data_IF_871256910173
#
_entry.id   IF_871256910173
#
_cell.length_a   1.000
_cell.length_b   1.000
_cell.length_c   1.000
_cell.angle_alpha   90.00
_cell.angle_beta   90.00
_cell.angle_gamma   90.00
#
_symmetry.space_group_name_H-M   'P 1'
#
loop_
_entity.id
_entity.type
_entity.pdbx_description
1 polymer ?
#
# COMPACT_ATOMS: atom_id res chain seq x y z
N UNK A 1 -23.10 28.63 -18.99
CA UNK A 1 -23.10 27.72 -19.12
C UNK A 1 -23.90 26.46 -19.60
N UNK A 2 -23.03 26.18 -20.59
CA UNK A 2 -23.56 25.20 -21.58
C UNK A 2 -23.46 23.81 -20.19
N UNK A 3 -25.03 22.78 -20.74
CA UNK A 3 -24.95 21.89 -19.62
C UNK A 3 -24.68 20.44 -20.09
N UNK A 4 -23.49 20.16 -19.47
CA UNK A 4 -22.84 19.01 -19.50
C UNK A 4 -24.44 17.96 -19.55
N UNK A 5 -24.52 17.36 -20.90
CA UNK A 5 -25.78 16.54 -20.70
C UNK A 5 -25.23 15.10 -21.53
N UNK A 6 -25.79 14.20 -20.60
CA UNK A 6 -24.80 12.68 -20.84
C UNK A 6 -24.86 12.41 -22.48
N UNK A 7 -25.65 12.45 -23.24
CA UNK A 7 -25.52 12.65 -24.68
C UNK A 7 -24.54 13.55 -25.34
N UNK A 8 -24.47 14.55 -24.67
CA UNK A 8 -23.97 15.74 -26.04
C UNK A 8 -21.99 15.18 -25.66
N UNK A 9 -21.40 15.27 -24.38
CA UNK A 9 -19.83 14.86 -23.53
C UNK A 9 -20.25 14.13 -22.58
N UNK A 10 -20.28 12.58 -22.95
CA UNK A 10 -20.27 11.85 -21.57
C UNK A 10 -19.45 11.37 -20.80
N UNK A 11 -18.12 12.02 -21.49
CA UNK A 11 -16.75 11.52 -20.45
C UNK A 11 -17.07 12.57 -19.50
N UNK A 12 -17.24 13.43 -19.76
CA UNK A 12 -17.00 15.14 -18.63
C UNK A 12 -18.26 14.76 -17.63
N UNK A 13 -18.99 14.33 -18.27
CA UNK A 13 -20.54 14.80 -17.63
C UNK A 13 -20.16 13.42 -16.39
N UNK A 14 -19.48 12.36 -16.73
CA UNK A 14 -19.17 11.30 -16.04
C UNK A 14 -18.10 11.63 -14.61
N UNK A 15 -17.04 12.12 -15.79
CA UNK A 15 -16.18 13.87 -14.39
C UNK A 15 -17.27 13.93 -13.39
N UNK A 16 -17.80 14.83 -14.04
CA UNK A 16 -18.78 15.85 -12.73
C UNK A 16 -19.33 15.05 -11.98
N UNK A 17 -20.00 13.84 -12.64
CA UNK A 17 -20.80 13.16 -11.60
C UNK A 17 -20.16 12.49 -10.32
N UNK A 18 -19.19 12.16 -11.03
CA UNK A 18 -17.93 11.61 -10.21
C UNK A 18 -17.44 12.03 -9.15
N UNK A 19 -16.98 13.62 -9.41
CA UNK A 19 -16.75 14.66 -8.64
C UNK A 19 -17.46 15.17 -7.64
N UNK A 20 -18.78 14.94 -7.80
CA UNK A 20 -20.45 15.31 -7.13
C UNK A 20 -20.41 13.95 -6.16
N UNK A 21 -20.04 12.64 -6.21
CA UNK A 21 -20.20 11.83 -5.32
C UNK A 21 -18.92 11.75 -4.36
N UNK A 22 -17.77 12.18 -4.62
CA UNK A 22 -16.58 12.36 -3.99
C UNK A 22 -16.64 14.12 -3.11
N UNK A 23 -17.88 14.86 -3.50
CA UNK A 23 -17.96 16.06 -2.62
C UNK A 23 -19.00 15.35 -1.50
N UNK A 24 -20.25 14.18 -1.88
CA UNK A 24 -20.54 13.92 -0.61
C UNK A 24 -20.48 12.81 0.19
N UNK A 25 -19.34 12.30 -0.55
CA UNK A 25 -18.28 11.21 0.87
C UNK A 25 -17.94 12.20 1.96
N UNK A 26 -17.28 13.35 1.62
CA UNK A 26 -16.66 14.37 2.26
C UNK A 26 -17.18 15.41 2.88
N UNK A 27 -18.66 15.70 2.79
CA UNK A 27 -19.37 16.59 3.19
C UNK A 27 -19.69 16.19 4.55
N UNK A 28 -19.65 17.32 4.91
CA UNK A 28 -19.94 16.89 6.55
C UNK A 28 -21.25 17.84 7.24
N UNK A 29 -22.12 18.45 6.15
CA UNK A 29 -23.22 18.82 6.43
C UNK A 29 -24.39 18.18 6.17
N UNK A 30 -25.51 18.03 6.95
CA UNK A 30 -27.03 16.82 6.25
C UNK A 30 -26.42 15.57 7.10
N UNK A 31 -27.35 14.68 6.88
CA UNK A 31 -27.24 13.52 7.35
C UNK A 31 -26.13 12.48 6.77
N UNK A 32 -24.80 11.96 7.48
CA UNK A 32 -23.87 11.23 7.25
C UNK A 32 -24.76 9.86 6.74
N UNK A 33 -25.72 9.51 6.68
CA UNK A 33 -26.10 8.22 6.15
C UNK A 33 -27.04 8.79 4.33
N UNK A 34 -27.17 10.06 4.43
CA UNK A 34 -28.02 9.91 3.15
C UNK A 34 -27.10 10.57 2.57
N UNK A 35 -25.98 11.06 2.82
CA UNK A 35 -24.74 12.08 1.81
C UNK A 35 -24.25 10.33 1.50
N UNK A 36 -23.98 9.12 1.66
CA UNK A 36 -23.32 8.22 1.37
C UNK A 36 -24.14 7.52 0.68
N UNK A 37 -25.15 7.53 0.76
CA UNK A 37 -26.59 6.97 -0.20
C UNK A 37 -26.49 7.82 -1.31
N UNK A 38 -26.21 9.16 -1.66
CA UNK A 38 -26.24 9.85 -2.29
C UNK A 38 -24.74 9.67 -2.92
N UNK A 39 -24.18 9.57 -2.63
CA UNK A 39 -22.36 9.45 -3.30
C UNK A 39 -22.44 7.77 -3.86
N UNK A 40 -23.00 6.75 -3.61
CA UNK A 40 -23.18 5.36 -4.03
C UNK A 40 -23.79 5.89 -5.82
N UNK A 41 -24.98 6.35 -5.33
CA UNK A 41 -26.12 6.52 -6.84
C UNK A 41 -25.18 7.40 -7.99
N UNK A 42 -24.14 8.69 -7.70
CA UNK A 42 -23.49 9.28 -8.18
C UNK A 42 -22.51 8.57 -8.73
N UNK A 43 -21.25 7.65 -7.73
CA UNK A 43 -20.74 6.84 -8.50
C UNK A 43 -21.77 5.49 -9.14
N UNK A 44 -22.37 5.25 -8.79
CA UNK A 44 -22.87 4.28 -10.01
C UNK A 44 -23.41 4.70 -11.46
N UNK A 45 -23.87 6.17 -11.29
CA UNK A 45 -24.09 6.97 -12.34
C UNK A 45 -22.77 6.69 -13.46
N UNK A 46 -21.44 7.63 -12.54
CA UNK A 46 -20.77 7.88 -13.29
C UNK A 46 -19.73 6.40 -14.49
N UNK A 47 -20.08 5.32 -13.76
CA UNK A 47 -20.00 3.76 -14.35
C UNK A 47 -20.40 3.48 -15.45
N UNK A 48 -22.04 4.32 -15.40
CA UNK A 48 -22.57 3.77 -16.93
C UNK A 48 -21.90 4.74 -18.02
N UNK A 49 -20.58 5.62 -18.03
CA UNK A 49 -20.17 6.03 -19.04
C UNK A 49 -18.96 5.39 -18.72
N UNK A 50 -17.83 5.82 -17.19
CA UNK A 50 -16.57 5.09 -17.18
C UNK A 50 -16.73 3.54 -17.44
N UNK A 51 -16.36 3.01 -18.37
CA UNK A 51 -16.55 1.39 -18.17
C UNK A 51 -14.62 1.27 -18.56
N UNK A 52 -14.30 -0.37 -18.26
CA UNK A 52 -13.21 -1.14 -18.06
C UNK A 52 -12.24 -0.72 -19.41
N UNK A 53 -13.12 -0.66 -20.43
CA UNK A 53 -12.78 -1.10 -22.04
C UNK A 53 -12.20 0.60 -22.39
N UNK A 54 -13.06 1.29 -22.02
CA UNK A 54 -13.34 3.06 -22.47
C UNK A 54 -12.02 4.04 -22.19
N UNK A 55 -11.76 4.13 -20.40
CA UNK A 55 -11.67 4.59 -19.93
C UNK A 55 -11.04 3.99 -18.29
N UNK A 56 -10.04 3.05 -18.67
CA UNK A 56 -9.67 1.70 -17.14
C UNK A 56 -9.42 2.49 -15.84
N UNK A 57 -8.62 3.78 -16.05
CA UNK A 57 -8.56 4.24 -14.78
C UNK A 57 -9.26 4.69 -13.84
N UNK A 58 -10.18 5.74 -14.97
CA UNK A 58 -11.43 6.18 -14.35
C UNK A 58 -12.58 5.35 -13.40
N UNK A 59 -12.42 4.47 -14.77
CA UNK A 59 -13.34 3.09 -13.98
C UNK A 59 -12.57 2.75 -12.98
N UNK A 60 -11.50 2.24 -12.89
CA UNK A 60 -10.95 1.60 -11.68
C UNK A 60 -10.74 2.57 -10.51
N UNK A 61 -10.68 3.94 -10.34
CA UNK A 61 -10.93 5.02 -9.37
C UNK A 61 -12.12 5.23 -8.96
N UNK A 62 -13.28 4.94 -9.74
CA UNK A 62 -14.48 5.13 -9.21
C UNK A 62 -15.30 3.81 -8.56
N UNK A 63 -14.40 2.44 -8.83
CA UNK A 63 -14.35 1.15 -8.02
C UNK A 63 -14.36 1.29 -6.96
N UNK A 64 -12.92 2.24 -6.72
CA UNK A 64 -12.55 2.40 -5.52
C UNK A 64 -13.11 2.94 -4.55
N UNK A 65 -13.52 3.99 -5.40
CA UNK A 65 -14.14 4.94 -4.27
C UNK A 65 -15.59 4.80 -4.03
N UNK A 66 -16.19 3.97 -4.80
CA UNK A 66 -17.53 2.97 -4.61
C UNK A 66 -17.31 2.10 -3.55
N UNK A 67 -16.24 1.40 -3.22
CA UNK A 67 -15.81 0.56 -2.59
C UNK A 67 -15.66 1.32 -0.99
N UNK A 68 -14.78 2.70 -0.98
CA UNK A 68 -15.07 3.33 -0.03
C UNK A 68 -16.39 3.68 0.41
N UNK A 69 -17.42 3.67 -0.46
CA UNK A 69 -18.61 4.88 -0.02
C UNK A 69 -19.26 3.28 0.66
N UNK A 70 -19.79 2.05 -0.01
CA UNK A 70 -19.43 0.78 0.79
C UNK A 70 -18.81 0.21 2.01
N UNK A 71 -18.05 0.50 2.40
CA UNK A 71 -17.08 0.36 3.35
C UNK A 71 -17.75 1.33 4.60
N UNK A 72 -17.94 2.31 4.71
CA UNK A 72 -18.58 3.28 5.42
C UNK A 72 -19.66 3.31 5.64
N UNK A 73 -20.59 2.88 4.59
CA UNK A 73 -22.12 2.68 4.70
C UNK A 73 -23.06 2.63 5.57
N UNK A 74 -23.62 3.52 6.35
CA UNK A 74 -24.48 3.45 7.46
C UNK A 74 -25.75 2.70 7.53
N UNK A 75 -26.32 2.03 6.57
CA UNK A 75 -27.55 2.37 5.77
C UNK A 75 -27.12 0.43 5.53
N UNK A 76 -27.97 -0.26 5.96
CA UNK A 76 -28.34 -1.81 5.40
C UNK A 76 -27.52 -2.90 6.03
N UNK A 77 -27.37 -3.93 6.24
CA UNK A 77 -26.13 -5.36 6.88
C UNK A 77 -24.89 -4.50 6.54
N UNK A 78 -24.31 -4.31 8.04
CA UNK A 78 -23.05 -4.56 7.34
C UNK A 78 -21.87 -5.21 7.11
N UNK A 79 -22.45 -6.82 7.20
CA UNK A 79 -21.55 -7.29 6.45
C UNK A 79 -21.61 -7.59 4.99
N UNK A 80 -22.83 -7.44 4.47
CA UNK A 80 -23.21 -6.91 3.02
C UNK A 80 -22.53 -6.00 2.26
N UNK A 81 -22.40 -5.00 2.74
CA UNK A 81 -21.63 -3.59 2.67
C UNK A 81 -20.28 -3.74 2.54
N UNK A 82 -20.16 -4.67 3.36
CA UNK A 82 -18.08 -5.30 3.62
C UNK A 82 -17.67 -5.72 2.20
N UNK A 83 -18.72 -7.06 1.45
CA UNK A 83 -18.83 -7.63 0.88
C UNK A 83 -18.88 -6.80 -0.40
N UNK A 84 -19.97 -6.42 -0.98
CA UNK A 84 -19.67 -4.96 -1.97
C UNK A 84 -18.21 -4.72 -1.82
N UNK A 85 -17.88 -3.71 -0.83
CA UNK A 85 -16.93 -2.61 -0.77
C UNK A 85 -15.77 -3.54 -1.27
N UNK A 86 -15.20 -5.17 -0.75
CA UNK A 86 -13.96 -6.15 -1.24
C UNK A 86 -14.51 -6.22 -2.47
N UNK A 87 -15.79 -6.46 -3.42
CA UNK A 87 -15.95 -6.96 -4.94
C UNK A 87 -15.43 -5.73 -5.53
N UNK A 88 -16.20 -4.58 -5.21
CA UNK A 88 -15.28 -3.49 -6.36
C UNK A 88 -14.01 -2.60 -5.67
N UNK A 89 -13.25 -2.73 -4.84
CA UNK A 89 -11.96 -3.35 -4.81
C UNK A 89 -11.39 -3.91 -5.37
N UNK A 90 -11.67 -5.67 -5.64
CA UNK A 90 -10.70 -6.46 -6.31
C UNK A 90 -11.34 -5.87 -7.59
N UNK A 91 -12.41 -5.60 -8.34
CA UNK A 91 -12.38 -4.98 -9.78
C UNK A 91 -11.70 -3.78 -9.85
N UNK A 92 -11.29 -2.64 -8.86
CA UNK A 92 -10.12 -2.03 -8.97
C UNK A 92 -8.90 -2.66 -9.21
N UNK A 93 -8.85 -3.83 -8.80
CA UNK A 93 -7.01 -3.98 -9.16
C UNK A 93 -7.29 -4.71 -10.71
N UNK A 94 -8.35 -4.96 -11.06
CA UNK A 94 -7.73 -5.42 -12.47
C UNK A 94 -7.20 -4.47 -13.59
N UNK A 95 -7.36 -3.04 -13.10
CA UNK A 95 -6.78 -2.43 -13.18
C UNK A 95 -5.33 -1.53 -12.70
N UNK A 96 -5.54 -1.30 -11.25
CA UNK A 96 -4.65 -0.89 -10.89
C UNK A 96 -3.55 -2.15 -10.07
N UNK A 97 -2.67 -2.36 -11.12
CA UNK A 97 -1.25 -3.27 -10.85
C UNK A 97 -0.33 -2.54 -9.90
N UNK A 98 0.56 -3.77 -9.38
CA UNK A 98 1.34 -3.21 -8.58
C UNK A 98 2.57 -2.37 -9.44
N UNK A 99 2.60 -2.85 -10.95
CA UNK A 99 3.42 -2.28 -11.79
C UNK A 99 3.77 -0.60 -12.33
N UNK A 100 1.98 -0.83 -12.53
CA UNK A 100 1.84 0.58 -13.44
C UNK A 100 1.84 1.55 -11.88
N UNK A 101 0.71 1.16 -11.02
CA UNK A 101 -0.07 2.06 -10.13
C UNK A 101 0.00 1.49 -8.68
N UNK A 102 1.18 1.45 -8.66
CA UNK A 102 1.86 0.73 -7.13
C UNK A 102 1.50 1.72 -5.73
N UNK A 103 0.73 2.77 -6.11
CA UNK A 103 0.05 3.73 -5.04
C UNK A 103 -1.26 3.49 -4.88
N UNK A 104 -1.84 3.56 -6.31
CA UNK A 104 -3.28 2.95 -6.19
C UNK A 104 -3.35 1.23 -5.77
N UNK A 105 -2.68 0.54 -5.88
CA UNK A 105 -2.42 -1.00 -5.50
C UNK A 105 -2.74 -0.70 -4.25
N UNK A 106 -1.18 0.09 -3.82
CA UNK A 106 -1.18 -0.18 -1.66
C UNK A 106 -2.30 0.57 -1.54
N UNK A 107 -3.18 1.10 -2.00
CA UNK A 107 -4.55 2.30 -1.49
C UNK A 107 -5.15 1.22 -1.24
N UNK A 108 -5.29 0.16 -2.33
CA UNK A 108 -6.61 -0.73 -2.30
C UNK A 108 -6.08 -2.19 -1.44
N UNK A 109 -5.21 -2.34 -1.41
CA UNK A 109 -4.87 -3.73 -0.58
C UNK A 109 -4.92 -3.36 0.76
N UNK A 110 -4.56 -1.83 1.11
CA UNK A 110 -4.53 -1.54 2.12
C UNK A 110 -5.79 -1.66 3.06
N UNK A 111 -7.13 -1.33 2.29
CA UNK A 111 -8.29 -1.27 2.66
C UNK A 111 -8.87 -2.30 2.56
N UNK A 112 -8.48 -3.57 1.80
CA UNK A 112 -8.92 -4.79 1.70
C UNK A 112 -8.40 -5.47 2.81
N UNK A 113 -7.22 -5.00 3.24
CA UNK A 113 -6.13 -5.90 4.01
C UNK A 113 -7.55 -5.18 5.86
N UNK A 114 -7.89 -4.26 5.84
CA UNK A 114 -8.75 -3.92 7.12
C UNK A 114 -9.90 -4.75 6.95
N UNK A 115 -10.72 -4.87 5.92
CA UNK A 115 -11.81 -5.22 5.50
C UNK A 115 -11.99 -6.82 5.74
N UNK A 116 -11.20 -7.74 5.45
CA UNK A 116 -10.95 -8.79 5.64
C UNK A 116 -10.46 -9.58 7.51
N UNK A 117 -9.98 -8.62 7.78
CA UNK A 117 -9.27 -8.17 9.45
C UNK A 117 -10.61 -8.46 10.00
N UNK A 118 -11.46 -7.45 9.99
CA UNK A 118 -13.00 -7.01 10.44
C UNK A 118 -14.39 -8.51 10.38
N UNK A 119 -13.80 -8.44 9.48
CA UNK A 119 -14.05 -10.35 8.87
C UNK A 119 -13.78 -11.61 9.62
N UNK A 120 -12.98 -11.43 9.69
CA UNK A 120 -12.05 -12.49 10.73
C UNK A 120 -11.53 -13.78 9.44
N UNK A 121 -11.43 -12.75 8.00
CA UNK A 121 -10.61 -13.75 6.88
C UNK A 121 -8.97 -13.39 7.05
N UNK A 122 -8.70 -13.74 7.85
CA UNK A 122 -7.06 -14.03 8.65
C UNK A 122 -6.34 -13.98 6.91
N UNK A 123 -6.63 -15.14 6.46
CA UNK A 123 -5.30 -15.62 5.33
C UNK A 123 -5.60 -14.42 4.45
N UNK A 124 -6.70 -14.19 3.57
CA UNK A 124 -6.98 -12.98 2.73
C UNK A 124 -6.49 -11.76 3.45
N UNK A 125 -6.37 -11.11 4.47
CA UNK A 125 -6.02 -9.87 5.26
C UNK A 125 -4.30 -10.40 4.92
N UNK A 126 -3.63 -11.39 5.44
CA UNK A 126 -2.46 -11.35 5.53
C UNK A 126 -1.95 -11.06 3.94
N UNK A 127 -2.80 -11.88 2.51
CA UNK A 127 -2.35 -11.47 1.06
C UNK A 127 -2.54 -9.85 1.02
N UNK A 128 -3.51 -9.24 1.01
CA UNK A 128 -3.50 -7.85 1.07
C UNK A 128 -2.80 -7.16 2.18
N UNK A 129 -2.44 -7.62 3.17
CA UNK A 129 -1.33 -6.93 4.18
C UNK A 129 0.20 -6.78 3.47
N UNK A 130 0.63 -8.10 2.83
CA UNK A 130 1.79 -8.38 2.37
C UNK A 130 1.74 -7.56 1.17
N UNK A 131 0.52 -7.38 0.23
CA UNK A 131 0.70 -6.87 -1.26
C UNK A 131 0.57 -5.05 -1.01
N UNK A 132 0.14 -5.06 0.33
CA UNK A 132 0.38 -3.44 0.70
C UNK A 132 1.73 -2.92 1.16
N UNK A 133 2.22 -3.61 1.77
CA UNK A 133 3.98 -3.48 2.25
C UNK A 133 4.68 -3.29 0.87
N UNK A 134 4.99 -4.32 0.09
CA UNK A 134 5.66 -4.70 -1.05
C UNK A 134 5.31 -3.76 -2.07
N UNK A 135 4.29 -3.49 -2.13
CA UNK A 135 3.83 -1.89 -3.21
C UNK A 135 4.60 -0.27 -2.28
N UNK A 136 4.52 -0.60 -1.24
CA UNK A 136 5.10 0.81 -0.20
C UNK A 136 6.45 0.51 0.08
N UNK A 137 7.04 -0.71 0.24
CA UNK A 137 8.72 -0.55 -0.55
C UNK A 137 8.57 -0.50 -2.00
N UNK A 138 8.20 -0.75 -2.65
CA UNK A 138 8.54 -0.33 -4.13
C UNK A 138 8.72 1.32 -4.13
N UNK A 139 7.47 2.10 -3.66
CA UNK A 139 7.49 3.35 -3.55
C UNK A 139 8.73 4.03 -2.63
N UNK A 140 8.63 3.60 -1.63
CA UNK A 140 9.66 4.04 -0.17
C UNK A 140 11.19 4.34 -0.90
N UNK A 141 11.40 3.19 -2.10
CA UNK A 141 13.15 3.04 -2.62
C UNK A 141 12.98 4.14 -3.93
N UNK A 142 11.72 3.98 -4.59
CA UNK A 142 12.21 5.18 -5.42
C UNK A 142 11.89 7.12 -5.05
N UNK A 143 11.59 7.19 -3.78
CA UNK A 143 11.01 8.49 -3.06
C UNK A 143 12.19 9.46 -2.97
N UNK A 144 12.21 10.82 -3.94
CA UNK A 144 13.24 11.57 -3.99
C UNK A 144 13.48 11.83 -2.29
N UNK A 145 12.81 12.41 -1.85
CA UNK A 145 12.97 13.06 -0.31
C UNK A 145 12.64 12.57 0.84
N UNK A 146 13.38 13.14 1.94
CA UNK A 146 13.02 12.76 3.17
C UNK A 146 11.25 12.45 3.29
N UNK A 147 10.80 13.67 3.01
CA UNK A 147 9.21 13.90 3.34
C UNK A 147 8.39 12.93 2.46
N UNK A 148 8.81 12.80 1.35
CA UNK A 148 8.12 11.48 0.23
C UNK A 148 8.16 10.17 0.97
N UNK A 149 9.36 9.84 1.59
CA UNK A 149 9.68 8.27 2.79
C UNK A 149 8.72 8.59 3.61
N UNK A 150 8.74 9.68 4.64
CA UNK A 150 7.72 9.72 5.49
C UNK A 150 6.43 9.55 4.98
N UNK A 151 6.03 10.20 4.51
CA UNK A 151 4.36 10.22 3.32
C UNK A 151 4.04 8.48 3.30
N UNK A 152 5.36 7.80 2.85
CA UNK A 152 4.80 6.64 2.11
C UNK A 152 5.20 5.58 3.44
N UNK A 153 5.79 5.96 4.54
CA UNK A 153 5.66 5.27 6.03
C UNK A 153 4.37 5.38 6.81
N UNK A 154 3.86 6.70 6.67
CA UNK A 154 2.58 6.82 7.06
C UNK A 154 1.25 6.25 6.58
N UNK A 155 1.81 5.96 5.29
CA UNK A 155 0.35 5.34 4.67
C UNK A 155 0.09 4.43 5.46
N UNK A 156 1.52 3.44 5.52
CA UNK A 156 1.93 2.33 5.41
C UNK A 156 1.42 1.36 7.13
N UNK A 157 1.60 2.21 8.40
CA UNK A 157 1.64 2.63 9.78
C UNK A 157 0.91 1.38 10.48
N UNK A 158 -0.45 0.96 9.66
CA UNK A 158 -1.50 0.14 10.40
C UNK A 158 -0.51 -1.04 9.61
N UNK A 159 -0.29 -1.19 8.76
CA UNK A 159 0.30 -2.59 8.10
C UNK A 159 0.85 -3.79 8.51
N UNK A 160 1.88 -3.24 9.32
CA UNK A 160 2.53 -4.59 9.96
C UNK A 160 1.91 -4.87 11.18
N UNK A 161 1.22 -4.17 11.90
CA UNK A 161 0.75 -4.61 13.09
C UNK A 161 -0.69 -5.95 12.53
N UNK A 162 -1.59 -5.40 11.16
CA UNK A 162 -2.12 -6.06 10.77
C UNK A 162 -1.79 -7.12 10.48
N UNK A 163 -0.51 -7.43 9.12
CA UNK A 163 0.15 -8.78 8.93
C UNK A 163 0.23 -10.06 10.18
N UNK A 164 0.66 -9.21 10.78
CA UNK A 164 1.36 -9.55 12.48
C UNK A 164 0.04 -10.43 12.83
N UNK A 165 -0.80 -9.98 13.38
CA UNK A 165 -2.12 -9.76 13.85
C UNK A 165 -2.44 -11.15 13.07
N UNK A 166 -2.75 -11.34 11.64
CA UNK A 166 -3.39 -12.20 10.80
C UNK A 166 -2.81 -13.14 10.48
N UNK A 167 -1.02 -12.98 10.29
CA UNK A 167 -0.33 -14.19 10.44
C UNK A 167 -0.74 -15.63 11.50
N UNK A 168 -0.69 -14.52 12.83
CA UNK A 168 -1.09 -15.47 14.04
C UNK A 168 -2.32 -15.96 13.71
N UNK A 169 -3.24 -15.45 14.03
CA UNK A 169 -4.83 -15.97 13.53
C UNK A 169 -4.95 -16.48 12.34
N UNK A 170 -4.51 -16.77 11.30
CA UNK A 170 -4.29 -18.09 10.63
C UNK A 170 -3.53 -19.02 11.12
N UNK A 171 -3.21 -19.56 11.92
CA UNK A 171 -2.48 -20.33 12.35
C UNK A 171 -1.17 -20.70 12.01
N UNK A 172 -0.10 -19.52 11.39
CA UNK A 172 0.76 -19.97 11.05
C UNK A 172 1.73 -20.36 11.41
N UNK A 173 2.69 -20.91 11.53
CA UNK A 173 3.86 -21.97 11.85
C UNK A 173 5.23 -20.66 12.27
N UNK A 174 6.21 -21.23 12.84
CA UNK A 174 7.83 -20.67 12.63
C UNK A 174 7.90 -19.73 11.29
N UNK A 175 7.72 -19.75 9.99
CA UNK A 175 8.06 -19.13 9.39
C UNK A 175 7.11 -17.64 9.21
N UNK A 176 5.96 -17.81 9.30
CA UNK A 176 5.11 -16.72 9.72
C UNK A 176 5.13 -16.01 10.43
N UNK A 177 5.45 -16.49 11.81
CA UNK A 177 5.83 -15.82 13.02
C UNK A 177 7.32 -15.01 13.09
N UNK A 178 8.23 -15.30 12.39
CA UNK A 178 9.58 -14.64 11.84
C UNK A 178 8.78 -13.46 10.50
N UNK A 179 8.34 -13.86 10.11
CA UNK A 179 7.59 -12.77 8.92
C UNK A 179 7.04 -11.45 9.37
N UNK A 180 6.15 -12.16 10.60
CA UNK A 180 5.75 -10.68 11.36
C UNK A 180 6.70 -9.94 12.30
N UNK A 181 7.27 -10.96 13.07
CA UNK A 181 8.34 -9.78 13.47
C UNK A 181 8.98 -8.99 13.17
N UNK A 182 9.55 -9.28 11.28
CA UNK A 182 10.44 -8.56 10.40
C UNK A 182 9.16 -7.67 9.69
N UNK A 183 8.17 -7.94 9.60
CA UNK A 183 7.52 -6.99 9.46
C UNK A 183 7.77 -5.31 10.23
N UNK A 184 7.15 -5.57 11.53
CA UNK A 184 7.38 -4.86 12.29
C UNK A 184 8.60 -3.93 12.60
N UNK A 185 9.53 -4.93 12.79
CA UNK A 185 11.04 -4.39 12.76
C UNK A 185 11.67 -3.56 11.22
N UNK A 186 11.34 -4.01 10.77
CA UNK A 186 11.40 -3.18 9.01
C UNK A 186 10.61 -1.64 9.16
N UNK A 187 9.43 -1.65 9.45
CA UNK A 187 8.75 -0.46 9.72
C UNK A 187 9.37 -0.10 10.65
N UNK A 188 9.71 -0.23 11.82
CA UNK A 188 10.58 0.48 12.85
C UNK A 188 11.62 0.77 12.76
N UNK A 189 12.78 -0.02 12.13
CA UNK A 189 13.96 0.57 11.56
C UNK A 189 14.24 1.85 10.61
N UNK A 190 13.08 1.73 9.78
CA UNK A 190 13.00 2.58 8.72
C UNK A 190 12.24 3.73 9.24
N UNK A 191 11.23 3.90 10.11
CA UNK A 191 11.33 5.13 10.35
C UNK A 191 12.02 5.89 11.46
N UNK A 192 12.60 5.48 12.32
CA UNK A 192 13.71 5.40 13.25
C UNK A 192 14.96 6.26 12.11
N UNK A 193 15.46 5.37 11.00
CA UNK A 193 16.29 5.89 10.37
C UNK A 193 15.94 7.06 9.83
N UNK A 194 14.30 7.35 9.50
CA UNK A 194 14.41 9.03 8.92
C UNK A 194 14.14 9.60 10.13
N UNK A 195 13.21 9.24 10.83
CA UNK A 195 13.24 10.82 12.15
C UNK A 195 14.81 10.92 12.72
N UNK A 196 15.36 10.26 12.95
CA UNK A 196 17.19 10.65 12.64
C UNK A 196 17.91 11.74 11.69
N UNK A 197 17.36 11.09 10.59
CA UNK A 197 17.69 12.02 9.32
C UNK A 197 18.98 11.80 9.06
N UNK A 198 19.27 10.34 8.97
CA UNK A 198 20.49 10.19 8.77
C UNK A 198 20.73 9.94 7.29
N UNK A 199 20.77 11.17 6.80
CA UNK A 199 21.76 11.45 5.14
C UNK A 199 19.98 11.69 4.15
N UNK A 200 19.64 12.56 4.13
CA UNK A 200 19.38 12.96 2.68
C UNK A 200 20.24 13.19 1.79
N UNK A 201 21.73 13.42 1.89
CA UNK A 201 23.15 13.52 1.59
C UNK A 201 23.19 12.06 0.66
N UNK A 202 24.29 11.89 -0.04
CA UNK A 202 25.05 10.93 -0.55
C UNK A 202 26.16 10.58 0.24
N UNK A 203 25.75 9.42 1.15
CA UNK A 203 26.64 8.81 2.22
C UNK A 203 28.11 9.04 2.00
N UNK A 204 28.46 9.45 2.73
CA UNK A 204 30.15 9.98 2.38
C UNK A 204 31.00 8.84 2.41
N UNK A 205 31.34 7.66 2.47
CA UNK A 205 31.65 6.87 1.64
C UNK A 205 31.65 5.63 0.08
N UNK A 206 30.49 6.70 -0.12
CA UNK A 206 29.97 6.42 -1.39
C UNK A 206 30.53 7.18 -2.53
N UNK A 207 31.18 6.45 -3.39
CA UNK A 207 32.16 7.21 -4.61
C UNK A 207 30.56 7.93 -5.31
N UNK A 208 31.34 9.44 -5.94
CA UNK A 208 29.68 9.85 -6.53
C UNK A 208 29.45 9.70 -7.87
N UNK A 209 30.40 8.82 -8.48
CA UNK A 209 30.08 7.83 -9.69
C UNK A 209 28.99 6.93 -9.19
N UNK A 210 28.93 6.03 -8.74
CA UNK A 210 28.01 5.22 -8.03
C UNK A 210 26.76 6.12 -7.41
N UNK A 211 26.97 7.29 -6.96
CA UNK A 211 25.36 7.47 -6.74
C UNK A 211 24.91 7.93 -7.75
N UNK A 212 25.59 8.67 -8.76
CA UNK A 212 24.52 9.22 -9.60
C UNK A 212 24.34 8.37 -10.35
N UNK A 213 24.67 6.89 -10.61
CA UNK A 213 24.07 5.79 -11.02
C UNK A 213 22.75 5.61 -10.56
N UNK A 214 22.55 5.50 -9.34
CA UNK A 214 21.62 5.76 -8.00
C UNK A 214 20.47 6.36 -8.75
N UNK A 215 20.83 8.04 -8.51
CA UNK A 215 20.09 8.73 -8.46
C UNK A 215 19.61 8.68 -10.22
N UNK A 216 20.34 8.47 -11.10
CA UNK A 216 19.73 8.51 -12.42
C UNK A 216 18.71 6.88 -12.84
N UNK A 217 19.20 5.86 -12.07
CA UNK A 217 17.91 4.67 -11.89
C UNK A 217 16.35 5.15 -11.22
N UNK A 218 16.78 5.84 -10.11
CA UNK A 218 15.83 6.20 -9.06
C UNK A 218 14.69 7.31 -9.87
N UNK A 219 15.46 8.16 -10.74
CA UNK A 219 14.81 9.39 -11.41
C UNK A 219 14.13 8.56 -12.71
N UNK A 220 15.04 7.69 -13.34
CA UNK A 220 14.30 7.11 -14.40
C UNK A 220 12.75 6.03 -14.25
N UNK A 221 13.14 5.69 -13.00
CA UNK A 221 11.47 4.75 -12.21
C UNK A 221 10.31 5.81 -12.03
N UNK A 222 10.68 7.33 -12.00
CA UNK A 222 9.59 8.03 -11.34
C UNK A 222 9.37 8.46 -13.04
N UNK A 223 9.84 8.67 -13.97
CA UNK A 223 9.36 9.36 -15.19
C UNK A 223 8.61 8.48 -15.95
N UNK A 224 8.85 6.86 -15.98
CA UNK A 224 8.07 5.67 -16.12
C UNK A 224 6.84 5.71 -15.15
N UNK A 225 6.80 6.22 -14.17
CA UNK A 225 5.99 6.02 -12.86
C UNK A 225 4.77 7.12 -13.64
N UNK A 226 5.50 8.74 -13.50
CA UNK A 226 4.42 9.85 -13.86
C UNK A 226 3.89 9.55 -15.39
N UNK A 227 4.68 9.01 -16.33
CA UNK A 227 4.03 8.64 -17.85
C UNK A 227 3.43 7.56 -17.74
N UNK A 228 2.60 6.24 -16.65
CA UNK A 228 1.94 5.44 -16.85
C UNK A 228 0.67 6.33 -15.87
N UNK A 229 0.62 7.86 -15.14
CA UNK A 229 -0.68 8.15 -14.63
C UNK A 229 -1.44 9.54 -15.63
N UNK A 230 -0.56 9.22 -17.26
CA UNK A 230 -1.40 10.35 -17.81
C UNK A 230 -2.20 9.49 -18.38
N UNK A 231 -3.39 10.38 -19.04
CA UNK A 231 -4.47 9.71 -19.24
C UNK A 231 -4.15 9.18 -20.61
N UNK A 232 -5.42 7.89 -21.34
CA UNK A 232 -5.09 7.30 -22.08
C UNK A 232 -5.28 8.02 -23.62
N UNK A 233 -4.23 8.22 -24.49
CA UNK A 233 -4.28 8.65 -25.96
C UNK A 233 -3.47 9.87 -25.83
N UNK A 234 -2.58 9.80 -24.44
CA UNK A 234 -1.62 11.11 -24.68
C UNK A 234 -0.95 10.70 -25.64
N UNK A 235 -0.01 12.21 -26.57
CA UNK A 235 0.70 11.75 -27.79
C UNK A 235 1.93 11.77 -27.00
N UNK A 236 2.58 10.38 -27.34
CA UNK A 236 4.48 10.05 -27.02
C UNK A 236 3.55 8.87 -25.79
N UNK A 237 2.61 8.94 -24.85
CA UNK A 237 2.38 7.66 -24.27
C UNK A 237 2.63 5.89 -24.78
N UNK A 238 3.65 5.97 -24.33
CA UNK A 238 3.88 4.39 -24.43
C UNK A 238 2.43 3.31 -24.39
N UNK A 239 2.37 2.18 -24.99
CA UNK A 239 1.47 1.18 -24.52
C UNK A 239 1.34 0.78 -23.54
N UNK A 240 0.55 0.33 -23.00
CA UNK A 240 0.33 -0.65 -21.12
C UNK A 240 2.10 -1.63 -21.10
N UNK A 241 2.04 -2.86 -22.07
CA UNK A 241 2.59 -3.47 -22.01
C UNK A 241 4.24 -3.45 -22.17
N UNK A 242 4.62 -2.40 -23.05
CA UNK A 242 5.86 -2.17 -23.13
C UNK A 242 6.19 -0.96 -21.95
N UNK A 243 4.86 0.19 -21.09
CA UNK A 243 5.45 0.40 -20.10
C UNK A 243 5.55 -0.33 -18.87
N UNK A 244 4.43 -1.46 -18.40
CA UNK A 244 4.82 -2.31 -17.34
C UNK A 244 6.25 -2.93 -17.59
N UNK A 245 6.89 -3.64 -18.64
CA UNK A 245 8.33 -4.15 -18.93
C UNK A 245 9.26 -3.44 -18.57
N UNK A 246 9.31 -1.73 -19.07
CA UNK A 246 10.02 -0.97 -18.90
C UNK A 246 10.08 -0.24 -17.19
N UNK A 247 9.26 -0.18 -16.41
CA UNK A 247 9.21 0.19 -15.33
C UNK A 247 9.68 -1.25 -14.17
N UNK A 248 9.45 -2.56 -15.11
CA UNK A 248 10.18 -4.15 -14.12
C UNK A 248 11.42 -3.69 -14.48
N UNK A 249 12.00 -3.37 -15.44
CA UNK A 249 12.82 -3.52 -16.00
C UNK A 249 14.11 -1.94 -14.85
N UNK A 250 13.69 -1.00 -15.10
CA UNK A 250 13.79 0.14 -14.50
C UNK A 250 13.91 0.28 -12.37
N UNK A 251 12.83 -0.77 -12.11
CA UNK A 251 13.02 -1.21 -10.88
C UNK A 251 14.31 -2.63 -10.43
N UNK A 252 14.29 -3.43 -11.67
CA UNK A 252 15.49 -4.29 -11.54
C UNK A 252 16.75 -3.93 -11.02
N UNK A 253 17.16 -2.73 -11.76
CA UNK A 253 18.46 -1.87 -12.22
C UNK A 253 18.12 -0.86 -11.12
N UNK A 254 17.49 -0.26 -10.32
CA UNK A 254 17.55 0.64 -9.23
C UNK A 254 17.77 -0.49 -8.00
N UNK A 255 17.32 -2.02 -8.00
CA UNK A 255 17.77 -2.83 -7.14
C UNK A 255 19.11 -2.50 -7.04
N UNK A 256 19.61 -3.13 -7.85
CA UNK A 256 21.25 -3.46 -8.61
C UNK A 256 21.99 -2.42 -7.81
N UNK A 257 21.23 -1.00 -8.41
CA UNK A 257 22.12 0.26 -8.19
C UNK A 257 22.11 0.60 -6.53
N UNK A 258 21.15 -0.12 -5.86
CA UNK A 258 21.03 0.51 -4.06
C UNK A 258 21.77 -0.89 -3.50
N UNK A 259 22.17 -1.97 -4.41
CA UNK A 259 23.04 -3.00 -3.68
C UNK A 259 24.53 -2.41 -3.45
N UNK A 260 24.60 -1.77 -5.33
CA UNK A 260 26.01 -1.36 -5.04
C UNK A 260 26.22 -0.45 -4.50
N UNK A 261 25.33 0.72 -3.70
CA UNK A 261 25.49 1.91 -2.64
C UNK A 261 25.65 0.87 -1.12
N UNK A 262 25.13 0.02 -1.35
CA UNK A 262 25.18 -0.54 0.14
C UNK A 262 26.70 -1.81 0.29
N UNK A 263 27.46 -2.21 -0.82
CA UNK A 263 28.72 -2.35 -0.38
C UNK A 263 29.97 -1.31 0.09
N UNK A 264 29.15 0.29 -0.57
CA UNK A 264 29.89 1.05 0.34
C UNK A 264 29.46 1.77 1.76
N UNK A 265 28.42 1.58 1.67
CA UNK A 265 27.13 2.27 3.14
C UNK A 265 26.31 1.07 3.39
N UNK A 266 26.52 0.22 4.43
CA UNK A 266 25.87 -0.93 4.41
C UNK A 266 24.36 -0.70 4.97
N UNK A 267 24.23 0.25 5.71
CA UNK A 267 23.08 0.61 6.76
C UNK A 267 22.41 2.12 5.68
N UNK A 268 22.49 1.72 4.31
CA UNK A 268 21.62 2.39 3.15
C UNK A 268 20.68 1.80 2.88
N UNK A 269 19.24 2.63 3.64
CA UNK A 269 17.95 1.59 3.27
C UNK A 269 17.81 0.18 4.11
N UNK A 270 18.69 0.30 5.36
CA UNK A 270 18.71 -0.96 5.76
C UNK A 270 17.55 -1.49 5.95
N UNK A 271 17.47 -2.83 5.95
CA UNK A 271 16.65 -4.19 6.21
C UNK A 271 17.11 -5.06 7.29
N UNK A 272 16.34 -5.29 8.01
CA UNK A 272 16.47 -5.95 9.04
C UNK A 272 16.27 -7.65 8.86
N UNK A 273 17.27 -8.56 9.89
CA UNK A 273 17.37 -9.52 9.59
C UNK A 273 17.03 -10.17 10.99
N UNK A 274 16.36 -11.30 10.89
CA UNK A 274 16.19 -12.21 12.05
C UNK A 274 17.29 -12.34 12.85
N UNK A 275 18.49 -12.64 12.34
CA UNK A 275 20.21 -12.64 13.39
C UNK A 275 19.97 -11.10 14.11
N UNK A 276 20.09 -10.17 13.31
CA UNK A 276 20.34 -9.11 13.96
C UNK A 276 19.61 -8.88 15.15
N UNK A 277 17.84 -9.05 14.99
CA UNK A 277 16.75 -8.60 16.11
C UNK A 277 17.43 -10.06 17.02
N UNK A 278 17.38 -11.23 16.37
CA UNK A 278 17.61 -12.17 18.05
C UNK A 278 18.78 -11.61 18.59
N UNK A 279 20.06 -11.06 17.76
CA UNK A 279 21.27 -10.64 18.15
C UNK A 279 21.02 -9.32 19.30
N UNK A 280 19.93 -8.32 19.12
CA UNK A 280 19.54 -7.60 20.14
C UNK A 280 18.49 -7.83 21.36
N UNK A 281 18.43 -9.27 21.46
CA UNK A 281 17.41 -9.95 22.54
C UNK A 281 18.61 -10.40 23.35
N UNK A 282 20.04 -10.35 22.94
CA UNK A 282 20.78 -11.03 24.06
C UNK A 282 20.64 -11.32 25.51
N UNK A 283 20.32 -10.36 26.54
CA UNK A 283 20.19 -10.59 27.59
C UNK A 283 18.64 -10.94 27.96
N UNK A 284 17.93 -10.83 27.37
CA UNK A 284 16.37 -10.27 27.63
C UNK A 284 15.30 -10.58 26.13
N UNK A 285 13.85 -11.55 26.60
CA UNK A 285 13.58 -11.53 25.69
C UNK A 285 12.69 -10.08 24.65
N UNK A 286 13.09 -10.24 23.44
CA UNK A 286 12.03 -8.92 23.16
C UNK A 286 10.44 -9.39 22.85
N UNK A 287 9.86 -8.11 23.34
CA UNK A 287 8.38 -8.37 23.47
C UNK A 287 8.26 -7.57 22.37
N UNK A 288 6.72 -7.52 21.72
CA UNK A 288 6.18 -7.11 20.89
C UNK A 288 4.88 -7.01 21.03
N UNK A 289 4.40 -5.59 21.55
CA UNK A 289 2.89 -5.53 22.07
C UNK A 289 2.54 -4.64 20.70
N UNK A 290 1.76 -5.36 20.12
CA UNK A 290 0.72 -4.65 18.89
C UNK A 290 -0.63 -4.67 19.10
N UNK A 291 -1.38 -3.50 18.65
CA UNK A 291 -2.91 -3.57 18.69
C UNK A 291 -3.81 -3.21 17.39
N UNK A 292 -5.17 -4.20 17.11
CA UNK A 292 -5.35 -3.99 15.68
C UNK A 292 -6.83 -3.47 16.31
N UNK A 293 -7.45 -3.07 15.33
CA UNK A 293 -8.91 -2.99 15.47
C UNK A 293 -9.87 -4.22 16.52
N UNK A 294 -9.40 -5.42 16.02
CA UNK A 294 -9.93 -6.50 16.35
C UNK A 294 -9.40 -7.01 17.63
N UNK A 295 -8.21 -6.37 17.51
CA UNK A 295 -7.28 -7.10 19.34
C UNK A 295 -5.95 -6.89 19.55
N UNK A 296 -5.66 -7.38 20.29
CA UNK A 296 -3.86 -7.13 20.60
C UNK A 296 -3.14 -8.34 20.44
N UNK A 297 -2.20 -8.30 20.12
CA UNK A 297 -1.41 -9.75 20.02
C UNK A 297 0.26 -9.01 20.70
N UNK A 298 0.86 -10.02 21.50
CA UNK A 298 2.43 -9.94 21.88
C UNK A 298 3.00 -10.74 21.13
N UNK A 299 3.90 -10.38 20.64
CA UNK A 299 4.83 -11.50 19.76
C UNK A 299 6.60 -11.45 20.65
N UNK A 300 6.90 -12.46 21.02
CA UNK A 300 8.09 -12.56 21.88
C UNK A 300 9.30 -13.22 21.24
N UNK A 301 10.17 -12.73 21.06
CA UNK A 301 11.87 -13.31 20.79
C UNK A 301 12.76 -13.63 21.81
N UNK A 302 13.09 -14.77 22.03
CA UNK A 302 13.68 -15.30 23.09
C UNK A 302 14.87 -15.20 22.70
N UNK A 303 16.25 -14.91 23.40
CA UNK A 303 17.57 -15.25 23.26
C UNK A 303 18.23 -16.44 23.05
N UNK A 304 19.01 -16.51 22.29
CA UNK A 304 19.59 -17.74 21.57
C UNK A 304 19.99 -18.47 22.70
N UNK A 305 19.43 -19.88 23.21
CA UNK A 305 19.68 -20.63 24.47
C UNK A 305 18.85 -20.50 25.60
N UNK A 306 17.69 -19.91 25.04
CA UNK A 306 16.40 -20.09 26.08
C UNK A 306 15.11 -20.54 25.55
N UNK A 307 15.26 -22.05 26.30
CA UNK A 307 13.72 -22.87 25.86
C UNK A 307 12.79 -22.26 27.05
N UNK A 308 11.83 -21.91 26.14
CA UNK A 308 10.31 -21.81 26.82
C UNK A 308 10.13 -22.96 27.09
N UNK A 309 10.38 -23.11 28.60
CA UNK A 309 9.50 -23.89 29.98
C UNK A 309 8.43 -24.77 29.18
N UNK A 310 8.37 -25.74 30.08
CA UNK A 310 7.07 -26.95 29.33
C UNK A 310 5.45 -26.45 29.18
N UNK A 311 4.86 -25.09 29.27
CA UNK A 311 4.29 -24.58 28.78
C UNK A 311 4.69 -23.77 27.39
N UNK A 312 4.84 -24.84 26.87
CA UNK A 312 4.87 -25.10 25.26
C UNK A 312 3.41 -24.73 24.52
N UNK A 313 2.74 -23.63 24.75
CA UNK A 313 1.80 -22.92 23.92
C UNK A 313 1.63 -21.48 23.98
N UNK A 314 2.55 -20.87 23.36
CA UNK A 314 2.26 -19.47 22.70
C UNK A 314 2.02 -19.75 21.67
N UNK A 315 0.51 -18.86 21.53
CA UNK A 315 -0.14 -18.21 20.26
C UNK A 315 0.26 -16.99 20.24
#
# INVERSE_FOLDING_TARGET
MEVRTRERIPIEWAQTTHDLATAYTRRIYGERAENVERAIRYYEQALEVRTRERIPIEWAQTMHDLANAYANRIRGERAENVERAIRYYEQALEVFSLELFPNNHRRVQRQLAHLHTIRGGWANAVVSARAALNANDMLYRSAPTLEARRAHLSEIQTMPAILAYALVRAGGQAEQWQEAVLALERYRTRWLAEAMALRTEKPLPVPQTVWEVFDSRRARVRELEAEAQLPDGTPGKRDFLTLSEQLRLARQELDDAITQVRSYAPDFLPEPSLTQVRQAAHDAPLIYLLTTSVGGLALIVLPEGWDAGPSGELG
#
